data_IF_820226158383
#
_entry.id   IF_820226158383
#
_cell.length_a   1.000
_cell.length_b   1.000
_cell.length_c   1.000
_cell.angle_alpha   90.00
_cell.angle_beta   90.00
_cell.angle_gamma   90.00
#
_symmetry.space_group_name_H-M   'P 1'
#
loop_
_entity.id
_entity.type
_entity.pdbx_description
1 polymer ?
#
# COMPACT_ATOMS: atom_id res chain seq x y z
N UNK A 1 9.55 -11.76 18.43
CA UNK A 1 9.41 -10.17 18.14
C UNK A 1 8.82 -10.45 16.95
N UNK A 2 7.42 -11.02 16.17
CA UNK A 2 6.62 -10.79 15.27
C UNK A 2 7.10 -9.49 14.38
N UNK A 3 7.34 -9.73 13.19
CA UNK A 3 8.02 -8.53 12.16
C UNK A 3 5.96 -8.33 11.95
N UNK A 4 5.99 -6.73 12.20
CA UNK A 4 4.52 -6.65 11.84
C UNK A 4 4.59 -6.58 10.48
N UNK A 5 3.05 -7.45 9.98
CA UNK A 5 3.27 -7.85 8.75
C UNK A 5 3.39 -6.88 7.32
N UNK A 6 4.20 -7.17 6.72
CA UNK A 6 4.56 -5.76 5.61
C UNK A 6 3.79 -6.55 4.60
N UNK A 7 2.44 -5.71 4.10
CA UNK A 7 1.51 -6.11 3.41
C UNK A 7 2.44 -5.33 1.90
N UNK A 8 2.18 -6.43 0.90
CA UNK A 8 2.78 -5.78 -0.28
C UNK A 8 2.29 -4.68 -0.22
N UNK A 9 3.23 -3.33 -0.78
CA UNK A 9 2.69 -2.23 -1.46
C UNK A 9 3.85 -1.82 -2.45
N UNK A 10 4.13 -1.00 -3.77
CA UNK A 10 4.59 -0.66 -4.03
C UNK A 10 4.62 0.97 -3.74
N UNK A 11 5.29 1.91 -3.87
CA UNK A 11 5.70 3.42 -3.72
C UNK A 11 6.48 3.70 -5.25
N UNK A 12 5.86 5.14 -5.81
CA UNK A 12 6.88 5.73 -6.85
C UNK A 12 6.46 6.75 -5.91
N UNK A 13 7.87 7.75 -6.52
CA UNK A 13 7.95 9.07 -5.95
C UNK A 13 8.31 10.10 -7.30
N UNK A 14 7.89 10.81 -7.61
CA UNK A 14 8.16 12.03 -8.47
C UNK A 14 8.05 12.94 -7.79
N UNK A 15 9.12 13.60 -7.58
CA UNK A 15 9.33 15.08 -7.20
C UNK A 15 8.80 15.32 -5.83
N UNK A 16 7.79 16.70 -5.86
CA UNK A 16 7.09 16.69 -4.70
C UNK A 16 5.67 15.92 -4.19
N UNK A 17 5.64 14.77 -5.09
CA UNK A 17 4.33 13.74 -5.26
C UNK A 17 4.87 12.58 -5.16
N UNK A 18 4.04 11.60 -4.51
CA UNK A 18 4.32 10.54 -3.73
C UNK A 18 3.10 9.55 -4.06
N UNK A 19 3.03 8.42 -4.92
CA UNK A 19 2.23 7.37 -5.21
C UNK A 19 2.21 6.14 -4.33
N UNK A 20 1.63 5.61 -3.55
CA UNK A 20 1.10 4.53 -2.85
C UNK A 20 0.46 3.31 -3.43
N UNK A 21 0.77 2.26 -4.32
CA UNK A 21 -0.28 1.13 -4.67
C UNK A 21 -0.01 0.22 -3.19
N UNK A 22 -1.28 -0.27 -3.07
CA UNK A 22 -1.82 -1.43 -1.77
C UNK A 22 -2.08 -2.67 -2.86
N UNK A 23 -1.24 -3.79 -3.11
CA UNK A 23 -1.55 -4.99 -3.79
C UNK A 23 -2.75 -6.00 -2.99
N UNK A 24 -2.92 -5.50 -2.02
CA UNK A 24 -3.75 -6.63 -1.18
C UNK A 24 -5.32 -6.45 -1.42
N UNK A 25 -5.50 -4.82 -1.82
CA UNK A 25 -7.09 -4.20 -1.89
C UNK A 25 -6.82 -3.15 -3.12
N UNK A 26 -5.98 -3.29 -4.38
CA UNK A 26 -5.78 -2.63 -5.45
C UNK A 26 -5.77 -1.15 -5.07
N UNK A 27 -5.74 -0.63 -4.32
CA UNK A 27 -5.75 0.88 -3.79
C UNK A 27 -4.92 1.50 -4.08
N UNK A 28 -4.98 2.69 -4.44
CA UNK A 28 -3.34 3.90 -4.93
C UNK A 28 -3.99 5.04 -3.95
N UNK A 29 -3.07 5.80 -3.35
CA UNK A 29 -3.03 6.55 -2.28
C UNK A 29 -2.10 7.93 -2.77
N UNK A 30 -2.35 8.89 -3.07
CA UNK A 30 -1.20 10.16 -3.38
C UNK A 30 -1.27 11.10 -2.52
N UNK A 31 0.17 11.66 -1.98
CA UNK A 31 0.22 12.42 -0.97
C UNK A 31 1.60 13.33 -1.74
N UNK A 32 1.49 14.43 -1.04
CA UNK A 32 2.21 16.07 -1.88
C UNK A 32 2.86 15.75 -0.43
N UNK A 33 4.48 15.55 -0.36
CA UNK A 33 5.27 15.31 0.54
C UNK A 33 5.84 17.43 0.64
N UNK A 34 5.71 17.86 -0.32
CA UNK A 34 6.34 19.62 0.45
C UNK A 34 4.83 20.02 0.91
N UNK A 35 4.21 19.64 1.15
CA UNK A 35 2.94 20.25 1.84
C UNK A 35 2.28 19.69 2.43
N UNK A 36 2.36 18.25 2.78
CA UNK A 36 2.47 17.49 3.61
C UNK A 36 3.11 16.02 3.93
N UNK A 37 4.28 16.31 4.37
CA UNK A 37 5.26 15.19 5.10
C UNK A 37 4.55 14.39 5.95
N UNK A 38 3.68 14.56 6.58
CA UNK A 38 2.63 13.78 7.00
C UNK A 38 1.59 12.39 6.44
N UNK A 39 2.05 12.66 5.62
CA UNK A 39 1.27 11.79 4.40
C UNK A 39 -0.34 11.30 5.00
N UNK A 40 -0.88 12.66 5.59
CA UNK A 40 -1.91 12.75 6.13
C UNK A 40 -3.19 12.67 5.24
N UNK A 41 -3.21 13.32 4.03
CA UNK A 41 -4.04 13.92 3.38
C UNK A 41 -3.90 13.09 2.00
N UNK A 42 -5.31 12.32 1.74
CA UNK A 42 -4.90 11.26 0.20
C UNK A 42 -5.40 12.20 -0.70
N UNK A 43 -4.61 12.63 -1.71
CA UNK A 43 -5.00 14.04 -2.69
C UNK A 43 -5.58 13.10 -4.21
N UNK A 44 -5.42 11.78 -3.97
CA UNK A 44 -5.87 10.97 -4.74
C UNK A 44 -7.37 11.41 -6.02
N UNK A 45 -8.16 11.45 -5.20
CA UNK A 45 -9.78 12.31 -5.55
C UNK A 45 -9.36 13.75 -6.21
N UNK A 46 -8.50 14.63 -5.74
CA UNK A 46 -7.99 15.93 -5.74
C UNK A 46 -7.34 15.89 -6.91
N UNK A 47 -6.10 15.02 -7.45
CA UNK A 47 -5.93 15.30 -8.80
C UNK A 47 -5.00 14.13 -9.32
N UNK A 48 -6.51 13.42 -9.69
CA UNK A 48 -6.68 12.52 -11.22
C UNK A 48 -5.77 12.12 -12.08
N UNK A 49 -5.40 13.59 -12.83
CA UNK A 49 -4.46 13.61 -13.78
C UNK A 49 -2.65 13.23 -13.27
N UNK A 50 -2.73 13.75 -11.67
CA UNK A 50 -1.25 13.34 -11.24
C UNK A 50 -1.23 11.58 -10.72
N UNK A 51 -1.92 11.10 -10.44
CA UNK A 51 -2.64 9.85 -9.76
C UNK A 51 -2.26 8.94 -11.27
N UNK A 52 -3.07 9.66 -12.53
CA UNK A 52 -2.90 8.46 -13.70
C UNK A 52 -1.45 8.50 -14.11
N UNK A 53 -0.77 9.70 -14.04
CA UNK A 53 0.55 9.88 -14.25
C UNK A 53 1.58 9.15 -13.84
N UNK A 54 1.70 9.20 -12.36
CA UNK A 54 2.65 8.63 -11.49
C UNK A 54 1.85 6.80 -11.58
N UNK A 55 0.44 6.48 -11.54
CA UNK A 55 0.61 4.96 -11.97
C UNK A 55 0.95 4.97 -13.29
N UNK A 56 1.01 5.24 -14.58
CA UNK A 56 1.89 4.91 -16.01
C UNK A 56 3.48 4.87 -15.12
N UNK A 57 3.81 5.65 -14.53
CA UNK A 57 5.00 5.64 -14.22
C UNK A 57 5.67 4.94 -13.97
N UNK A 58 4.85 4.31 -12.35
CA UNK A 58 4.83 2.96 -11.68
C UNK A 58 4.46 1.84 -12.42
N UNK A 59 3.84 1.98 -13.75
CA UNK A 59 3.58 1.01 -14.82
C UNK A 59 4.75 0.76 -15.46
N UNK A 60 5.28 1.47 -16.10
CA UNK A 60 6.47 1.24 -17.21
C UNK A 60 7.68 1.25 -16.57
N UNK A 61 7.89 1.59 -15.12
CA UNK A 61 9.33 1.24 -14.07
C UNK A 61 9.28 -0.38 -13.66
N UNK A 62 7.29 -0.96 -13.24
CA UNK A 62 7.45 -2.63 -13.26
C UNK A 62 7.87 -3.18 -14.41
N UNK A 63 7.61 -2.44 -15.10
CA UNK A 63 7.86 -3.33 -16.38
C UNK A 63 9.55 -3.35 -16.77
N UNK A 64 10.09 -2.39 -16.97
CA UNK A 64 11.45 -2.10 -16.82
C UNK A 64 12.28 -3.00 -15.94
N UNK A 65 11.97 -2.77 -14.22
CA UNK A 65 12.52 -3.90 -13.79
C UNK A 65 12.04 -5.53 -13.43
N UNK A 66 11.56 -5.57 -14.24
CA UNK A 66 10.86 -7.17 -14.29
C UNK A 66 10.67 -7.56 -13.17
N UNK A 67 9.91 -6.69 -12.46
CA UNK A 67 9.23 -6.81 -10.97
C UNK A 67 8.51 -7.71 -10.97
N UNK A 68 8.95 -8.66 -10.06
CA UNK A 68 7.95 -10.03 -9.52
C UNK A 68 6.99 -9.49 -8.74
N UNK A 69 5.73 -9.52 -9.37
CA UNK A 69 4.52 -9.06 -8.62
C UNK A 69 4.10 -9.95 -8.03
N UNK A 70 3.85 -9.85 -6.69
CA UNK A 70 3.31 -10.63 -6.07
C UNK A 70 1.90 -11.72 -6.04
N UNK A 71 1.59 -13.25 -6.35
CA UNK A 71 0.60 -13.34 -6.47
C UNK A 71 -0.16 -13.57 -5.34
N UNK A 72 -1.40 -13.53 -5.48
CA UNK A 72 -2.29 -14.16 -4.44
C UNK A 72 -2.01 -15.61 -3.95
N UNK A 73 -1.69 -15.87 -2.83
CA UNK A 73 -1.55 -16.81 -2.23
C UNK A 73 -2.80 -17.47 -1.51
N UNK A 74 -3.06 -18.95 -2.40
CA UNK A 74 -4.74 -19.34 -2.36
C UNK A 74 -4.92 -20.05 -1.01
N UNK A 75 -3.96 -20.17 0.09
CA UNK A 75 -4.04 -20.90 1.23
C UNK A 75 -4.39 -19.76 2.47
N UNK A 76 -4.39 -18.30 1.83
CA UNK A 76 -5.02 -17.42 3.02
C UNK A 76 -5.94 -17.74 3.27
N UNK A 77 -6.08 -18.51 4.25
CA UNK A 77 -7.15 -18.06 5.77
C UNK A 77 -6.90 -17.28 6.58
N UNK A 78 -7.72 -16.25 6.91
CA UNK A 78 -7.24 -15.63 7.86
C UNK A 78 -7.65 -16.42 9.38
N UNK A 79 -6.59 -16.96 10.34
CA UNK A 79 -6.78 -17.30 11.65
C UNK A 79 -7.77 -16.59 11.95
N UNK A 80 -8.95 -17.05 12.79
CA UNK A 80 -9.62 -16.62 13.23
C UNK A 80 -8.81 -16.95 14.46
N UNK A 81 -9.17 -15.32 15.13
CA UNK A 81 -8.54 -14.34 16.64
C UNK A 81 -9.36 -15.04 17.39
N UNK A 82 -9.30 -16.19 17.81
CA UNK A 82 -9.51 -16.63 19.03
C UNK A 82 -9.33 -15.81 20.31
N UNK A 83 -10.32 -15.26 20.36
CA UNK A 83 -10.69 -14.55 21.47
C UNK A 83 -11.12 -14.83 22.42
N UNK A 84 -10.53 -16.00 22.92
CA UNK A 84 -10.82 -16.88 24.27
C UNK A 84 -10.10 -16.34 25.19
N UNK A 85 -11.12 -14.99 25.75
CA UNK A 85 -10.24 -14.22 27.14
C UNK A 85 -10.36 -15.46 28.54
N UNK A 86 -9.37 -16.19 28.68
CA UNK A 86 -9.75 -16.84 29.63
C UNK A 86 -10.51 -16.51 31.08
N UNK A 87 -11.32 -16.15 31.45
CA UNK A 87 -11.88 -15.70 32.90
C UNK A 87 -11.62 -16.34 33.75
N UNK A 88 -10.27 -17.16 34.48
CA UNK A 88 -9.85 -17.78 35.39
C UNK A 88 -8.42 -17.49 35.92
N UNK A 89 -8.62 -15.72 36.52
CA UNK A 89 -7.77 -15.05 37.41
C UNK A 89 -8.71 -14.22 37.70
N UNK A 90 -9.16 -15.02 39.15
CA UNK A 90 -9.49 -13.86 40.20
C UNK A 90 -9.02 -14.72 40.99
#
# INVERSE_FOLDING_TARGET
>A
MPTRGGRPAAAVREAPWKLIHHFEDDRYELFNLESDVSETNDLAQAHPEILDRLREALRQWQNEVEALMPRPNPNWAPEPLSDEVDPAEV
#
